data_IF_443875544502
#
_entry.id   IF_443875544502
#
_cell.length_a   1.000
_cell.length_b   1.000
_cell.length_c   1.000
_cell.angle_alpha   90.00
_cell.angle_beta   90.00
_cell.angle_gamma   90.00
#
_symmetry.space_group_name_H-M   'P 1'
#
loop_
_entity.id
_entity.type
_entity.pdbx_description
1 polymer ?
#
# COMPACT_ATOMS: atom_id res chain seq x y z
N UNK A 1 -1.34 -26.77 -13.58
CA UNK A 1 -1.54 -25.75 -13.68
C UNK A 1 -1.57 -25.04 -11.90
N UNK A 2 -2.60 -25.48 -11.47
CA UNK A 2 -3.06 -25.13 -9.92
C UNK A 2 -1.68 -24.33 -9.36
N UNK A 3 -0.89 -25.20 -9.76
CA UNK A 3 0.29 -24.90 -8.57
C UNK A 3 1.43 -23.60 -9.29
N UNK A 4 1.27 -23.39 -10.66
CA UNK A 4 1.88 -22.14 -10.69
C UNK A 4 1.07 -20.69 -10.41
N UNK A 5 -0.14 -21.12 -10.32
CA UNK A 5 -1.14 -20.09 -9.99
C UNK A 5 -0.52 -19.52 -8.65
N UNK A 6 -0.98 -20.68 -7.51
CA UNK A 6 -0.17 -20.45 -6.26
C UNK A 6 0.99 -19.45 -5.89
N UNK A 7 1.77 -20.27 -6.94
CA UNK A 7 3.42 -19.79 -6.55
C UNK A 7 3.05 -18.24 -7.18
N UNK A 8 2.64 -17.84 -8.69
CA UNK A 8 2.30 -16.58 -8.83
C UNK A 8 1.73 -15.72 -7.66
N UNK A 9 0.67 -16.18 -7.18
CA UNK A 9 0.12 -15.12 -6.02
C UNK A 9 0.88 -15.03 -5.08
N UNK A 10 1.64 -15.88 -4.75
CA UNK A 10 2.76 -15.44 -3.16
C UNK A 10 3.32 -14.92 -4.00
N UNK A 11 4.36 -14.62 -5.20
CA UNK A 11 5.14 -14.09 -5.48
C UNK A 11 4.82 -12.79 -5.74
N UNK A 12 3.66 -12.64 -6.36
CA UNK A 12 3.22 -10.95 -6.57
C UNK A 12 2.94 -10.02 -5.29
N UNK A 13 3.11 -10.80 -3.79
CA UNK A 13 2.68 -10.06 -2.63
C UNK A 13 1.21 -9.65 -2.80
N UNK A 14 0.33 -9.48 -3.17
CA UNK A 14 -1.30 -9.48 -3.16
C UNK A 14 -1.47 -10.54 -2.10
N UNK A 15 -2.58 -10.25 -1.49
CA UNK A 15 -3.30 -11.17 -0.29
C UNK A 15 -3.68 -11.70 -1.13
N UNK A 16 -3.98 -13.37 -0.98
CA UNK A 16 -4.68 -14.07 -1.77
C UNK A 16 -5.92 -13.92 -1.59
N UNK A 17 -6.91 -13.84 -0.89
CA UNK A 17 -8.10 -13.83 -0.90
C UNK A 17 -8.50 -12.09 -1.82
N UNK A 18 -7.59 -11.14 -1.79
CA UNK A 18 -7.99 -10.25 -2.30
C UNK A 18 -7.43 -10.41 -4.30
N UNK A 19 -6.67 -11.13 -4.47
CA UNK A 19 -6.42 -11.83 -5.74
C UNK A 19 -7.38 -12.93 -6.07
N UNK A 20 -8.28 -13.39 -5.20
CA UNK A 20 -9.45 -14.40 -6.39
C UNK A 20 -10.67 -13.38 -6.69
N UNK A 21 -10.94 -11.91 -5.87
CA UNK A 21 -11.79 -11.08 -5.90
C UNK A 21 -11.39 -9.92 -7.09
N UNK A 22 -10.20 -10.38 -7.54
CA UNK A 22 -9.58 -9.80 -8.50
C UNK A 22 -9.82 -10.48 -9.73
N UNK A 23 -9.70 -11.81 -9.53
CA UNK A 23 -9.77 -12.70 -10.68
C UNK A 23 -10.94 -12.43 -11.02
N UNK A 24 -12.40 -12.69 -10.53
CA UNK A 24 -13.86 -12.39 -10.49
C UNK A 24 -14.00 -10.90 -11.30
N UNK A 25 -13.68 -10.21 -11.13
CA UNK A 25 -13.80 -8.77 -11.42
C UNK A 25 -13.16 -8.78 -13.13
N UNK A 26 -11.72 -9.09 -13.16
CA UNK A 26 -11.33 -9.54 -14.29
C UNK A 26 -12.17 -10.73 -15.66
N UNK A 27 -13.01 -11.56 -15.06
CA UNK A 27 -13.74 -12.40 -15.60
C UNK A 27 -15.02 -11.40 -15.69
N UNK A 28 -15.74 -10.53 -15.02
CA UNK A 28 -16.57 -10.30 -15.29
C UNK A 28 -17.13 -9.23 -15.81
N UNK A 29 -15.80 -7.98 -16.51
CA UNK A 29 -15.82 -7.25 -16.96
C UNK A 29 -15.02 -7.68 -18.26
N UNK A 30 -14.63 -8.54 -18.61
CA UNK A 30 -13.57 -8.96 -19.70
C UNK A 30 -12.46 -8.73 -19.39
N UNK A 31 -11.75 -8.03 -18.84
CA UNK A 31 -10.33 -7.45 -18.83
C UNK A 31 -9.52 -8.39 -18.57
N UNK A 32 -8.01 -8.00 -18.90
CA UNK A 32 -6.48 -8.38 -18.20
C UNK A 32 -6.40 -7.18 -17.19
N UNK A 33 -5.87 -7.37 -15.86
CA UNK A 33 -5.40 -6.61 -14.54
C UNK A 33 -4.56 -6.77 -14.84
N UNK A 34 -3.23 -6.43 -14.71
CA UNK A 34 -1.81 -6.08 -14.41
C UNK A 34 -1.31 -5.55 -12.80
N UNK A 35 -0.36 -6.45 -11.86
CA UNK A 35 0.06 -5.80 -11.31
C UNK A 35 1.66 -5.55 -11.18
N UNK A 36 1.74 -4.36 -10.28
CA UNK A 36 3.65 -4.35 -10.19
C UNK A 36 3.73 -5.14 -9.03
N UNK A 37 4.82 -5.93 -8.54
CA UNK A 37 4.74 -6.70 -7.31
C UNK A 37 4.79 -5.75 -6.23
N UNK A 38 4.42 -6.12 -5.32
CA UNK A 38 4.03 -5.47 -4.10
C UNK A 38 5.28 -6.15 -2.85
N UNK A 39 5.57 -5.29 -2.37
CA UNK A 39 6.71 -5.45 -0.86
C UNK A 39 6.16 -6.87 -0.08
N UNK A 40 6.84 -7.85 -0.42
CA UNK A 40 6.54 -8.80 0.46
C UNK A 40 6.04 -8.46 2.26
N UNK A 41 6.72 -7.42 3.00
CA UNK A 41 6.94 -7.29 3.59
C UNK A 41 5.85 -6.68 4.32
N UNK A 42 4.87 -6.02 3.09
CA UNK A 42 3.34 -5.29 3.51
C UNK A 42 2.14 -6.57 3.23
N UNK A 43 2.49 -7.80 2.45
CA UNK A 43 1.16 -8.46 2.19
C UNK A 43 0.43 -8.88 3.56
N UNK A 44 1.23 -8.97 5.00
CA UNK A 44 0.68 -9.65 5.82
C UNK A 44 -0.09 -8.64 6.90
N UNK A 45 0.47 -7.03 6.61
CA UNK A 45 0.08 -5.73 6.99
C UNK A 45 -1.33 -5.39 6.93
N UNK A 46 -1.59 -5.54 5.13
CA UNK A 46 -2.58 -5.51 4.39
C UNK A 46 -3.70 -6.89 4.71
N UNK A 47 -2.82 -7.92 5.09
CA UNK A 47 -4.19 -8.66 5.72
C UNK A 47 -4.35 -8.11 7.20
N UNK A 48 -4.00 -8.00 7.71
CA UNK A 48 -4.18 -7.78 8.77
C UNK A 48 -4.52 -6.31 8.77
N UNK A 49 -5.36 -5.36 7.83
CA UNK A 49 -6.12 -4.01 8.06
C UNK A 49 -5.67 -3.16 8.13
N UNK A 50 -4.18 -2.98 8.22
CA UNK A 50 -3.13 -1.44 8.52
C UNK A 50 -3.56 -0.92 6.49
N UNK A 51 -3.54 0.64 6.66
CA UNK A 51 -3.83 1.20 5.59
C UNK A 51 -2.95 0.74 4.39
N UNK A 52 -3.32 1.35 3.24
CA UNK A 52 -2.12 1.23 1.97
C UNK A 52 -1.97 3.02 1.74
N UNK A 53 -0.32 3.18 1.55
CA UNK A 53 -0.01 4.41 1.17
C UNK A 53 -1.19 4.78 -0.29
N UNK A 54 -1.48 6.45 -0.02
CA UNK A 54 -2.16 6.70 -1.11
C UNK A 54 -1.31 8.03 -1.86
N UNK A 55 -1.50 8.43 -3.33
CA UNK A 55 -0.95 9.32 -3.88
C UNK A 55 -0.18 10.65 -3.19
N UNK A 56 -0.63 10.68 -2.10
CA UNK A 56 -0.30 11.42 -0.61
C UNK A 56 0.60 11.52 -0.04
N UNK A 57 1.02 9.89 -0.49
CA UNK A 57 2.60 9.28 0.68
C UNK A 57 3.53 9.34 -0.33
N UNK A 58 4.48 10.33 -0.86
CA UNK A 58 5.58 9.58 -1.60
C UNK A 58 6.89 9.33 -0.55
N UNK A 59 6.93 8.93 0.64
CA UNK A 59 8.01 8.44 1.08
C UNK A 59 8.19 7.06 1.21
N UNK A 60 9.60 6.58 1.51
CA UNK A 60 9.79 5.25 1.41
C UNK A 60 9.60 4.39 2.34
N UNK A 61 8.96 3.01 1.92
CA UNK A 61 8.61 1.93 3.22
C UNK A 61 10.40 1.34 3.44
N UNK A 62 10.35 0.44 4.51
CA UNK A 62 11.38 0.08 4.95
C UNK A 62 11.31 -1.38 4.38
N UNK A 63 12.78 -2.54 4.77
CA UNK A 63 12.41 -3.38 4.45
C UNK A 63 13.44 -4.42 4.99
N UNK A 64 13.65 -3.74 6.10
CA UNK A 64 14.68 -4.34 7.18
C UNK A 64 13.89 -3.87 8.46
N UNK A 65 14.58 -4.63 9.65
CA UNK A 65 14.03 -4.36 10.84
C UNK A 65 12.37 -4.38 11.52
N UNK A 66 12.64 -4.58 12.93
CA UNK A 66 11.25 -4.77 13.19
C UNK A 66 10.31 -3.67 12.32
N UNK A 67 10.58 -2.53 11.58
CA UNK A 67 9.74 -1.34 11.21
C UNK A 67 9.85 -1.85 9.44
N UNK A 68 10.24 -2.87 9.12
CA UNK A 68 10.03 -3.79 7.39
C UNK A 68 8.60 -3.65 7.28
N UNK A 69 8.36 -2.68 5.96
CA UNK A 69 6.84 -2.61 5.54
C UNK A 69 6.27 -1.70 5.92
N UNK A 70 6.86 -0.69 7.00
CA UNK A 70 6.12 0.31 7.53
C UNK A 70 6.59 1.54 6.81
N UNK A 71 5.93 3.17 6.73
CA UNK A 71 6.39 4.02 6.26
C UNK A 71 6.89 4.93 7.50
N UNK A 72 8.14 4.99 7.84
CA UNK A 72 8.69 5.67 9.53
C UNK A 72 8.82 7.08 8.58
N UNK A 73 8.69 7.73 9.91
CA UNK A 73 8.74 9.36 9.86
C UNK A 73 10.17 9.71 9.88
N UNK A 74 11.51 8.70 10.30
CA UNK A 74 12.63 8.94 10.01
C UNK A 74 13.39 8.15 8.93
N UNK A 75 13.20 8.70 7.39
CA UNK A 75 13.63 7.86 6.27
C UNK A 75 15.28 7.14 6.46
N UNK A 76 15.73 7.65 7.17
CA UNK A 76 16.86 6.80 7.52
C UNK A 76 16.76 5.32 8.00
N UNK A 77 15.69 5.09 8.39
CA UNK A 77 14.93 3.82 8.83
C UNK A 77 14.35 2.97 7.96
N UNK A 78 14.52 3.67 6.60
CA UNK A 78 13.26 3.00 5.43
C UNK A 78 14.56 2.00 4.57
N UNK A 79 14.00 1.71 3.85
CA UNK A 79 14.93 1.13 2.40
C UNK A 79 16.08 2.19 1.62
N UNK A 80 15.81 3.40 1.98
CA UNK A 80 16.88 4.43 2.23
C UNK A 80 18.25 4.43 2.98
N UNK A 81 18.22 3.76 4.20
CA UNK A 81 19.47 3.86 4.79
C UNK A 81 20.47 3.88 4.11
N UNK A 82 21.61 4.68 4.52
CA UNK A 82 23.12 4.36 3.79
C UNK A 82 23.11 5.95 3.21
N UNK A 83 21.80 6.32 2.78
CA UNK A 83 22.19 7.35 1.39
C UNK A 83 21.28 8.85 1.69
N UNK A 84 22.23 9.36 2.35
CA UNK A 84 22.08 10.69 2.76
C UNK A 84 21.15 12.01 2.25
N UNK A 85 21.52 11.54 0.72
CA UNK A 85 20.75 12.40 -0.06
C UNK A 85 18.94 11.79 -0.28
N UNK A 86 18.69 10.46 -0.52
CA UNK A 86 17.44 10.12 -0.48
C UNK A 86 17.16 10.21 0.71
N UNK A 87 17.40 10.06 2.06
CA UNK A 87 17.19 10.45 3.14
C UNK A 87 16.46 11.90 3.48
N UNK A 88 17.69 12.50 3.10
CA UNK A 88 17.29 14.04 3.19
C UNK A 88 16.04 14.20 2.30
N UNK A 89 15.74 13.77 1.03
CA UNK A 89 14.60 13.58 -0.12
C UNK A 89 13.49 13.35 1.28
N UNK A 90 13.84 11.93 1.40
CA UNK A 90 11.91 11.26 1.76
C UNK A 90 11.88 12.46 3.49
N UNK A 91 12.71 12.89 4.21
CA UNK A 91 12.25 13.25 5.30
C UNK A 91 11.47 14.51 4.90
N UNK A 92 11.81 15.37 3.51
CA UNK A 92 11.09 16.36 3.21
C UNK A 92 9.83 16.15 3.27
N UNK A 93 9.72 14.61 1.93
CA UNK A 93 8.61 14.10 1.52
C UNK A 93 7.24 13.37 3.38
N UNK A 94 8.07 13.08 4.19
CA UNK A 94 7.12 13.08 5.00
C UNK A 94 6.69 13.97 5.62
N UNK A 95 7.70 15.15 5.66
CA UNK A 95 7.22 16.64 6.57
C UNK A 95 6.01 17.22 5.42
N UNK A 96 5.80 16.97 3.99
CA UNK A 96 4.98 17.26 2.85
C UNK A 96 3.70 16.52 3.04
N UNK A 97 3.53 15.20 3.74
CA UNK A 97 2.57 14.13 3.82
C UNK A 97 1.92 15.09 5.38
N UNK A 98 2.50 15.38 6.17
CA UNK A 98 2.32 15.53 7.74
C UNK A 98 1.28 16.86 7.57
N UNK A 99 2.00 18.03 6.59
CA UNK A 99 1.08 18.69 6.68
C UNK A 99 -0.17 18.79 6.11
N UNK A 100 -0.80 17.75 5.42
CA UNK A 100 -1.88 17.57 5.16
C UNK A 100 -3.13 16.87 6.29
N UNK A 101 -3.99 17.20 6.31
CA UNK A 101 -4.86 17.33 7.74
C UNK A 101 -5.35 15.80 8.07
N UNK A 102 -5.65 14.76 7.22
CA UNK A 102 -5.80 13.48 7.30
C UNK A 102 -4.42 12.62 7.14
N UNK A 103 -2.76 13.16 7.43
CA UNK A 103 -2.16 12.47 7.59
C UNK A 103 -1.46 12.59 8.89
N UNK A 104 -1.18 11.76 9.82
CA UNK A 104 -0.71 11.32 10.86
C UNK A 104 0.45 10.49 11.42
N UNK A 105 1.15 10.87 12.24
CA UNK A 105 2.79 9.75 12.52
C UNK A 105 1.94 9.25 13.56
N UNK A 106 2.17 7.91 13.80
CA UNK A 106 1.71 6.90 14.93
C UNK A 106 2.73 6.03 15.34
N UNK A 107 3.05 5.55 16.73
CA UNK A 107 4.14 5.02 17.60
C UNK A 107 3.80 3.68 16.56
N UNK A 108 5.06 2.58 16.22
CA UNK A 108 5.19 1.50 15.55
C UNK A 108 5.26 0.44 16.90
N UNK A 109 3.97 -0.01 17.01
CA UNK A 109 3.61 -1.40 17.31
C UNK A 109 3.33 -2.64 16.89
N UNK A 110 3.97 -3.47 16.83
CA UNK A 110 4.04 -4.65 15.68
C UNK A 110 3.65 -6.12 16.65
N UNK A 111 2.37 -6.54 16.04
CA UNK A 111 1.75 -7.80 17.30
C UNK A 111 2.93 -9.12 17.38
N UNK A 112 2.87 -9.97 18.41
CA UNK A 112 3.47 -11.04 18.30
C UNK A 112 3.85 -12.06 17.52
N UNK A 113 2.48 -11.91 16.27
CA UNK A 113 2.42 -12.49 14.68
C UNK A 113 3.77 -12.35 14.20
N UNK A 114 3.35 -10.71 13.90
CA UNK A 114 4.21 -9.99 13.83
C UNK A 114 5.57 -9.82 13.79
N UNK A 115 5.98 -9.73 14.99
CA UNK A 115 7.21 -10.16 15.38
C UNK A 115 8.24 -11.93 14.95
N UNK A 116 7.33 -12.49 15.25
CA UNK A 116 7.13 -14.22 14.69
C UNK A 116 7.79 -13.96 13.42
N UNK A 117 6.89 -13.65 12.32
CA UNK A 117 7.36 -13.18 10.76
C UNK A 117 8.08 -13.09 10.34
N UNK A 118 8.65 -11.64 11.11
CA UNK A 118 10.31 -10.84 10.47
C UNK A 118 10.86 -11.36 11.21
N UNK A 119 11.28 -12.08 12.33
CA UNK A 119 12.33 -12.99 12.62
C UNK A 119 12.58 -15.12 11.42
N UNK A 120 11.44 -14.83 11.42
CA UNK A 120 11.57 -16.07 10.55
C UNK A 120 12.05 -15.84 9.34
N UNK A 121 11.47 -14.14 8.86
CA UNK A 121 12.42 -13.36 7.14
C UNK A 121 13.78 -13.43 7.91
N UNK A 122 13.94 -12.87 8.52
CA UNK A 122 15.64 -12.99 9.63
C UNK A 122 15.95 -11.53 9.30
N UNK A 123 14.84 -10.69 9.23
CA UNK A 123 14.91 -9.31 9.69
C UNK A 123 15.93 -8.59 10.68
N UNK A 124 15.85 -9.36 11.66
CA UNK A 124 15.91 -9.27 12.72
C UNK A 124 16.53 -10.16 13.57
N UNK A 125 17.30 -10.68 15.02
CA UNK A 125 17.11 -11.89 15.80
C UNK A 125 17.29 -10.83 16.92
N UNK A 126 16.38 -11.76 18.20
CA UNK A 126 16.51 -11.44 19.69
C UNK A 126 18.12 -11.65 19.97
N UNK A 127 19.01 -10.76 20.46
CA UNK A 127 19.81 -10.56 21.24
C UNK A 127 19.93 -10.75 22.55
N UNK A 128 19.04 -10.02 23.28
CA UNK A 128 18.90 -10.08 24.98
C UNK A 128 17.83 -10.26 25.11
N UNK A 129 16.78 -10.95 26.03
CA UNK A 129 15.74 -11.21 27.04
C UNK A 129 16.16 -10.63 28.08
N UNK A 130 15.23 -9.74 28.36
CA UNK A 130 14.93 -8.65 29.95
C UNK A 130 13.71 -8.85 29.92
N UNK A 131 13.11 -8.91 31.54
CA UNK A 131 11.97 -9.00 32.00
C UNK A 131 10.85 -7.88 31.46
N UNK A 132 11.45 -7.03 30.61
CA UNK A 132 10.61 -5.95 29.92
C UNK A 132 10.80 -5.38 28.93
N UNK A 133 11.87 -6.31 28.40
CA UNK A 133 11.93 -5.96 26.47
C UNK A 133 13.24 -6.82 26.05
N UNK A 134 12.94 -7.11 25.13
CA UNK A 134 14.14 -7.44 23.47
C UNK A 134 15.03 -6.43 23.12
N UNK A 135 16.12 -7.04 23.49
CA UNK A 135 17.27 -6.28 22.52
C UNK A 135 17.70 -6.87 21.65
N UNK A 136 17.32 -6.38 19.87
CA UNK A 136 17.52 -6.63 18.38
C UNK A 136 18.95 -6.71 18.18
N UNK A 137 19.10 -7.90 17.87
CA UNK A 137 20.86 -7.58 16.20
C UNK A 137 20.11 -8.15 15.18
N UNK A 138 21.69 -8.11 13.98
CA UNK A 138 21.58 -8.82 12.86
C UNK A 138 20.63 -8.17 12.11
N UNK A 139 20.58 -7.05 11.90
CA UNK A 139 19.49 -6.02 10.86
C UNK A 139 20.62 -4.61 10.68
N UNK A 140 20.16 -4.49 9.00
CA UNK A 140 20.90 -3.95 7.78
C UNK A 140 21.32 -2.06 9.12
N UNK A 141 20.87 -1.72 9.42
CA UNK A 141 20.91 -0.79 10.53
C UNK A 141 22.30 -1.02 11.76
N UNK A 142 22.44 -2.06 12.64
CA UNK A 142 22.81 -2.72 13.33
C UNK A 142 24.10 -1.76 14.43
N UNK A 143 24.44 -1.48 13.32
CA UNK A 143 26.18 -0.51 13.66
C UNK A 143 25.63 0.80 14.20
N UNK A 144 24.25 1.37 13.88
CA UNK A 144 24.18 2.50 14.02
C UNK A 144 23.11 2.91 14.87
N UNK A 145 22.69 1.81 14.88
CA UNK A 145 20.97 1.66 15.99
C UNK A 145 20.89 0.86 17.08
N UNK A 146 20.57 0.98 18.04
CA UNK A 146 20.18 -0.35 19.40
C UNK A 146 18.36 -0.44 19.04
N UNK A 147 18.26 -1.09 18.59
CA UNK A 147 16.85 -1.67 18.76
C UNK A 147 16.23 -2.59 19.48
N UNK A 148 15.07 -2.15 20.34
CA UNK A 148 14.53 -2.73 20.68
C UNK A 148 12.89 -2.93 21.14
N UNK A 149 12.25 -4.31 21.64
CA UNK A 149 11.21 -4.71 21.48
C UNK A 149 10.64 -4.20 22.99
N UNK A 150 9.19 -3.34 23.27
CA UNK A 150 8.73 -3.13 24.82
C UNK A 150 7.40 -3.80 24.87
N UNK A 151 7.64 -4.95 25.29
CA UNK A 151 5.87 -5.32 25.67
C UNK A 151 5.15 -4.08 25.96
N UNK A 152 3.62 -4.51 25.38
CA UNK A 152 2.52 -2.92 25.90
C UNK A 152 2.23 -3.11 27.25
N UNK A 153 2.68 -4.30 28.03
CA UNK A 153 2.28 -4.33 29.35
C UNK A 153 3.25 -3.55 29.69
N UNK A 154 4.70 -3.35 30.06
CA UNK A 154 5.64 -3.19 30.08
C UNK A 154 5.92 -1.88 30.11
N UNK A 155 4.77 -0.53 29.24
CA UNK A 155 5.15 0.45 28.93
C UNK A 155 5.79 1.92 30.23
N UNK A 156 4.90 1.42 31.28
CA UNK A 156 4.81 2.63 32.14
C UNK A 156 6.41 1.98 33.05
N UNK A 157 7.03 0.76 32.83
CA UNK A 157 8.38 0.32 33.65
C UNK A 157 9.10 0.41 32.74
N UNK A 158 9.13 0.78 31.10
CA UNK A 158 10.12 1.16 30.58
C UNK A 158 10.95 2.72 30.52
N UNK A 159 10.71 3.73 31.08
CA UNK A 159 11.32 4.45 31.07
C UNK A 159 10.99 5.67 30.03
N UNK A 160 10.39 5.14 28.47
CA UNK A 160 10.10 6.08 27.46
C UNK A 160 9.38 7.53 28.01
N UNK A 161 10.07 8.65 27.39
CA UNK A 161 8.99 9.91 27.57
C UNK A 161 7.61 9.74 26.60
N UNK A 162 6.58 10.22 27.70
CA UNK A 162 5.25 10.45 26.97
C UNK A 162 4.47 9.04 26.87
N UNK A 163 4.57 8.37 27.52
CA UNK A 163 3.71 6.89 27.54
C UNK A 163 2.45 6.96 27.78
N UNK A 164 1.91 7.83 28.62
CA UNK A 164 0.33 8.61 28.53
C UNK A 164 -0.09 8.08 27.28
N UNK A 165 0.72 9.17 26.49
CA UNK A 165 0.15 9.98 24.84
C UNK A 165 0.22 8.29 23.99
N UNK A 166 1.34 7.56 24.18
CA UNK A 166 1.69 6.56 23.61
C UNK A 166 0.45 5.51 23.89
N UNK A 167 0.23 5.14 24.41
CA UNK A 167 -0.62 4.02 25.00
C UNK A 167 -2.30 4.68 24.84
N UNK A 168 -2.61 6.04 24.64
CA UNK A 168 -3.53 6.33 24.02
C UNK A 168 -3.96 6.41 22.83
N UNK A 169 -2.62 6.64 22.11
CA UNK A 169 -2.37 6.50 20.08
C UNK A 169 -2.81 4.83 20.31
N UNK A 170 -2.14 3.87 20.96
CA UNK A 170 -2.29 2.51 20.54
C UNK A 170 -3.02 1.78 20.87
N UNK A 171 -4.02 2.53 21.71
CA UNK A 171 -5.38 2.02 22.34
C UNK A 171 -6.50 1.97 21.32
N UNK A 172 -6.18 3.77 20.90
CA UNK A 172 -6.86 3.85 19.35
C UNK A 172 -6.27 2.92 17.91
N UNK A 173 -5.10 2.53 18.13
CA UNK A 173 -5.38 1.60 16.92
C UNK A 173 -5.82 0.13 17.13
N UNK A 174 -5.30 -0.68 18.41
CA UNK A 174 -5.65 -2.05 19.12
C UNK A 174 -7.58 -1.79 18.39
N UNK A 175 -8.09 -0.99 18.37
CA UNK A 175 -9.66 -0.87 18.10
C UNK A 175 -9.72 -1.49 16.69
N UNK A 176 -8.87 -1.15 15.79
CA UNK A 176 -8.67 -1.55 14.86
C UNK A 176 -7.76 -3.05 14.28
N UNK A 177 -6.68 -3.09 14.57
CA UNK A 177 -5.65 -4.04 14.27
C UNK A 177 -5.70 -5.10 15.94
N UNK A 178 -6.32 -6.20 15.33
CA UNK A 178 -6.21 -7.77 16.45
C UNK A 178 -5.23 -7.93 16.63
N UNK A 179 -5.28 -7.93 18.33
CA UNK A 179 -4.08 -8.35 19.11
C UNK A 179 -3.18 -7.17 19.18
N UNK A 180 -3.14 -6.13 19.09
CA UNK A 180 -1.57 -5.11 19.36
C UNK A 180 -1.85 -4.64 19.94
N UNK A 181 -2.67 -4.86 20.98
CA UNK A 181 -2.39 -4.83 22.65
C UNK A 181 -1.41 -6.16 23.00
N UNK A 182 -1.11 -7.26 22.54
CA UNK A 182 -0.06 -8.31 22.86
C UNK A 182 0.88 -8.27 22.29
N UNK A 183 1.21 -7.21 21.52
CA UNK A 183 2.70 -6.72 20.87
C UNK A 183 3.68 -5.89 21.36
N UNK A 184 4.44 -5.41 20.71
CA UNK A 184 5.49 -4.66 21.49
C UNK A 184 5.47 -3.04 20.78
N UNK A 185 5.84 -2.45 21.36
CA UNK A 185 6.18 -1.14 20.98
C UNK A 185 7.19 -1.05 20.85
N UNK A 186 8.08 -0.47 19.26
CA UNK A 186 9.27 -0.24 18.63
C UNK A 186 9.79 0.73 18.87
N UNK A 187 11.32 0.78 19.88
CA UNK A 187 12.22 1.82 19.74
C UNK A 187 13.22 1.49 19.83
N UNK A 188 14.24 2.66 19.24
CA UNK A 188 15.32 2.81 19.05
C UNK A 188 16.43 4.14 20.29
N UNK A 189 17.55 3.50 19.81
CA UNK A 189 18.56 4.32 20.30
C UNK A 189 19.48 4.60 19.34
N UNK A 190 20.41 5.96 18.86
CA UNK A 190 21.37 6.10 17.49
C UNK A 190 22.42 5.15 18.19
N UNK A 191 23.62 5.13 17.84
CA UNK A 191 24.86 4.61 18.01
C UNK A 191 26.22 5.47 19.22
N UNK A 192 25.60 7.09 18.53
CA UNK A 192 26.58 7.61 19.64
C UNK A 192 25.65 8.25 20.75
N UNK A 193 24.32 7.84 20.41
CA UNK A 193 23.25 8.08 22.01
C UNK A 193 22.61 6.98 22.67
N UNK A 194 23.30 5.74 23.29
CA UNK A 194 22.56 4.81 23.21
C UNK A 194 21.85 4.34 24.46
N UNK A 195 21.63 5.21 25.28
CA UNK A 195 20.83 5.72 26.53
C UNK A 195 19.57 6.52 25.85
N UNK A 196 19.21 7.44 24.57
CA UNK A 196 18.36 8.10 24.38
C UNK A 196 17.31 7.07 23.39
N UNK A 197 17.01 6.43 24.25
CA UNK A 197 15.86 5.55 23.17
C UNK A 197 14.42 6.52 23.09
N UNK A 198 13.71 5.87 22.04
CA UNK A 198 12.73 6.86 21.30
C UNK A 198 11.94 5.84 20.86
N UNK A 199 11.09 6.08 21.00
CA UNK A 199 9.56 5.27 19.55
C UNK A 199 10.25 5.37 18.23
N UNK A 200 9.75 5.01 17.58
CA UNK A 200 9.74 4.47 16.23
C UNK A 200 7.97 5.01 15.63
N UNK A 201 8.56 6.55 15.24
CA UNK A 201 7.08 6.40 14.39
C UNK A 201 6.79 5.82 12.84
N UNK A 202 5.65 6.23 12.54
CA UNK A 202 5.14 5.61 11.21
C UNK A 202 4.01 6.76 10.49
N UNK A 203 4.44 6.71 9.08
CA UNK A 203 3.11 7.89 8.93
C UNK A 203 2.02 6.31 9.12
N UNK A 204 0.54 7.19 8.89
CA UNK A 204 -0.56 6.76 9.16
C UNK A 204 -1.98 7.09 8.77
N UNK A 205 -2.88 7.20 8.91
CA UNK A 205 -4.37 7.97 8.35
C UNK A 205 -4.85 8.67 9.89
N UNK A 206 -5.39 9.81 9.83
CA UNK A 206 -5.85 9.91 10.89
C UNK A 206 -7.68 9.11 11.19
N UNK A 207 -8.28 8.89 9.92
CA UNK A 207 -8.94 7.83 10.12
C UNK A 207 -8.87 6.88 8.91
N UNK A 208 -8.80 5.53 9.35
CA UNK A 208 -9.17 4.91 10.38
C UNK A 208 -8.16 4.76 11.81
N UNK A 209 -6.97 5.49 11.65
CA UNK A 209 -5.98 5.55 12.78
C UNK A 209 -5.00 4.83 12.46
N UNK A 210 -4.88 4.12 11.87
CA UNK A 210 -3.89 3.16 11.37
C UNK A 210 -2.55 3.88 10.26
N UNK A 211 -1.87 2.76 10.48
CA UNK A 211 -0.41 3.07 10.41
C UNK A 211 -0.55 2.51 8.69
N UNK A 212 -0.41 2.93 7.49
CA UNK A 212 0.26 2.84 6.02
C UNK A 212 1.56 1.98 5.77
N UNK A 213 1.05 0.94 4.73
CA UNK A 213 2.16 0.18 4.12
C UNK A 213 1.96 0.33 2.82
N UNK A 214 2.29 -0.74 2.06
CA UNK A 214 2.56 -0.46 0.47
C UNK A 214 1.27 -0.99 0.00
N UNK A 215 1.08 -0.15 -0.62
CA UNK A 215 -0.22 -0.20 -1.85
C UNK A 215 -0.16 -1.15 -3.48
N UNK A 216 -1.25 -1.46 -3.53
CA UNK A 216 -1.22 -2.95 -4.87
C UNK A 216 -1.64 -1.65 -6.22
N UNK A 217 -0.04 -1.29 -6.32
CA UNK A 217 -0.09 -0.38 -8.45
C UNK A 217 -0.42 -1.20 -9.03
N UNK A 218 -1.48 -0.82 -10.01
CA UNK A 218 -2.12 -1.41 -11.22
C UNK A 218 -1.22 -0.73 -12.28
N UNK A 219 -0.41 -1.77 -13.05
CA UNK A 219 0.31 -1.91 -14.09
C UNK A 219 -0.35 -1.32 -15.03
N UNK A 220 -1.31 -2.04 -15.65
CA UNK A 220 -2.67 -1.85 -16.46
C UNK A 220 -3.78 -2.37 -16.39
N UNK A 221 -4.74 -2.13 -17.04
CA UNK A 221 -5.92 -2.65 -17.01
C UNK A 221 -6.27 -2.95 -18.88
N UNK A 222 -6.31 -3.62 -19.29
CA UNK A 222 -6.82 -3.84 -20.66
C UNK A 222 -7.79 -4.93 -20.99
N UNK A 223 -8.77 -3.88 -21.38
CA UNK A 223 -10.07 -4.33 -21.64
C UNK A 223 -10.30 -5.22 -23.30
N UNK A 224 -10.94 -5.82 -23.54
CA UNK A 224 -11.21 -6.85 -24.37
C UNK A 224 -11.74 -5.23 -25.31
N UNK A 225 -11.29 -5.24 -26.97
CA UNK A 225 -12.07 -4.43 -28.42
C UNK A 225 -13.55 -4.87 -28.13
N UNK A 226 -14.13 -6.24 -27.95
CA UNK A 226 -15.13 -6.40 -28.10
C UNK A 226 -16.03 -5.48 -27.45
N UNK A 227 -15.76 -4.92 -26.45
CA UNK A 227 -16.79 -4.17 -25.25
C UNK A 227 -17.07 -2.75 -26.20
N UNK A 228 -16.35 -2.62 -27.60
CA UNK A 228 -16.48 -1.46 -28.27
C UNK A 228 -17.47 -1.59 -29.52
N UNK A 229 -18.22 -2.84 -29.46
CA UNK A 229 -18.10 -3.89 -31.16
C UNK A 229 -19.47 -3.23 -31.31
N UNK A 230 -20.55 -3.06 -30.42
CA UNK A 230 -21.91 -1.94 -30.28
C UNK A 230 -21.90 -0.61 -30.48
N UNK A 231 -20.85 0.28 -30.46
CA UNK A 231 -20.78 1.40 -30.20
C UNK A 231 -20.70 1.15 -31.66
N UNK A 232 -19.69 1.03 -32.47
CA UNK A 232 -19.06 0.98 -33.95
C UNK A 232 -20.06 0.17 -34.72
N UNK A 233 -21.05 -0.79 -34.28
CA UNK A 233 -21.85 -0.90 -35.03
C UNK A 233 -23.09 0.27 -34.93
N UNK A 234 -23.69 0.51 -34.12
CA UNK A 234 -24.18 1.71 -33.92
C UNK A 234 -24.27 2.71 -34.83
N UNK A 235 -22.87 3.43 -35.01
CA UNK A 235 -22.16 4.47 -36.03
C UNK A 235 -21.77 3.78 -37.27
N UNK A 236 -22.04 2.80 -37.63
CA UNK A 236 -22.10 2.03 -39.12
C UNK A 236 -23.70 2.06 -39.31
N UNK A 237 -24.32 1.96 -38.51
CA UNK A 237 -26.04 2.05 -39.16
C UNK A 237 -26.51 3.71 -39.26
N UNK A 238 -25.70 4.63 -38.79
CA UNK A 238 -26.17 5.77 -39.08
C UNK A 238 -25.32 6.58 -40.12
N UNK A 239 -24.94 5.59 -40.82
CA UNK A 239 -24.04 6.07 -42.30
C UNK A 239 -26.03 6.27 -43.15
N UNK A 240 -25.86 6.89 -43.70
CA UNK A 240 -26.95 7.72 -45.27
C UNK A 240 -26.94 6.40 -45.79
N UNK A 241 -28.17 5.83 -46.07
CA UNK A 241 -28.39 4.68 -47.38
C UNK A 241 -28.31 4.90 -49.07
N UNK A 242 -28.15 6.34 -48.84
CA UNK A 242 -27.88 7.14 -50.12
C UNK A 242 -26.56 7.45 -50.68
N UNK A 243 -25.39 7.46 -49.48
CA UNK A 243 -24.33 7.96 -49.47
C UNK A 243 -23.70 6.90 -50.49
N UNK A 244 -22.72 7.93 -51.53
CA UNK A 244 -21.67 7.19 -52.45
C UNK A 244 -20.69 6.19 -51.71
N UNK A 245 -19.91 5.34 -52.57
CA UNK A 245 -19.31 4.43 -51.87
C UNK A 245 -17.84 5.03 -51.45
N UNK A 246 -17.59 5.96 -51.93
CA UNK A 246 -16.19 7.15 -51.23
C UNK A 246 -16.99 7.55 -50.26
N UNK A 247 -18.27 8.23 -49.74
CA UNK A 247 -18.69 8.76 -48.51
C UNK A 247 -18.80 7.53 -47.62
N UNK A 248 -19.46 6.41 -47.95
CA UNK A 248 -19.55 5.61 -47.24
C UNK A 248 -18.71 4.91 -46.66
N UNK A 249 -16.86 4.97 -47.28
CA UNK A 249 -15.83 4.01 -46.79
C UNK A 249 -15.29 5.24 -46.14
N UNK A 250 -15.17 6.67 -46.07
CA UNK A 250 -15.04 7.98 -45.34
C UNK A 250 -15.58 7.90 -43.82
N UNK A 251 -16.85 7.87 -44.16
CA UNK A 251 -18.06 7.75 -42.57
C UNK A 251 -17.30 6.45 -42.13
N UNK A 252 -17.22 5.09 -42.79
CA UNK A 252 -16.47 4.06 -41.81
C UNK A 252 -15.20 3.81 -41.07
N UNK A 253 -14.49 4.87 -42.09
CA UNK A 253 -12.77 5.06 -41.41
C UNK A 253 -12.83 6.28 -39.81
N UNK A 254 -13.42 7.20 -40.34
CA UNK A 254 -14.19 8.18 -38.96
C UNK A 254 -14.78 7.06 -37.91
N UNK A 255 -15.51 6.47 -37.95
CA UNK A 255 -16.42 5.53 -37.20
C UNK A 255 -15.44 4.62 -36.11
N UNK A 256 -14.61 4.46 -37.36
CA UNK A 256 -13.28 3.07 -36.44
C UNK A 256 -12.78 4.22 -35.85
N UNK A 257 -12.25 5.30 -36.04
CA UNK A 257 -10.89 6.04 -35.40
C UNK A 257 -11.54 6.53 -34.09
N UNK A 258 -12.82 7.07 -34.28
CA UNK A 258 -13.46 7.56 -33.31
C UNK A 258 -13.96 6.31 -32.47
N UNK A 259 -14.31 5.06 -32.66
CA UNK A 259 -14.31 4.14 -31.58
C UNK A 259 -13.26 3.89 -30.59
N UNK A 260 -11.93 3.32 -31.58
CA UNK A 260 -10.32 3.19 -31.34
C UNK A 260 -10.28 4.27 -29.90
N UNK A 261 -10.77 5.96 -30.65
CA UNK A 261 -9.97 6.99 -30.25
C UNK A 261 -11.02 7.02 -28.31
N UNK A 262 -11.62 6.64 -28.33
CA UNK A 262 -12.73 5.99 -27.43
C UNK A 262 -12.11 5.01 -26.28
N UNK A 263 -12.02 3.70 -26.78
CA UNK A 263 -11.06 2.58 -26.26
C UNK A 263 -10.37 2.72 -25.75
N UNK A 264 -8.91 3.88 -26.53
CA UNK A 264 -7.84 3.91 -25.56
C UNK A 264 -8.03 5.44 -24.59
N UNK A 265 -9.23 5.70 -24.47
CA UNK A 265 -9.56 6.64 -23.83
C UNK A 265 -9.14 8.22 -23.95
N UNK A 266 -8.35 8.54 -24.64
CA UNK A 266 -7.52 10.21 -25.16
C UNK A 266 -8.46 11.07 -24.47
N UNK A 267 -9.55 11.37 -24.39
CA UNK A 267 -10.21 12.43 -24.14
C UNK A 267 -10.02 12.52 -22.79
N UNK A 268 -10.41 11.07 -21.77
CA UNK A 268 -10.94 11.14 -20.57
C UNK A 268 -9.26 11.40 -19.81
N UNK A 269 -8.36 11.01 -20.12
CA UNK A 269 -6.68 11.01 -19.77
C UNK A 269 -6.06 12.13 -19.77
N UNK A 270 -6.72 13.10 -19.99
CA UNK A 270 -6.56 14.65 -20.23
C UNK A 270 -6.92 15.03 -18.92
N UNK A 271 -7.93 14.43 -18.32
CA UNK A 271 -8.13 15.06 -16.71
C UNK A 271 -7.46 14.64 -15.69
N UNK A 272 -6.92 15.24 -14.73
CA UNK A 272 -6.03 14.16 -13.98
C UNK A 272 -7.18 14.54 -12.62
N UNK A 273 -7.33 13.59 -11.86
CA UNK A 273 -8.21 12.97 -10.35
C UNK A 273 -7.17 13.66 -9.42
N UNK A 274 -7.40 14.19 -8.34
CA UNK A 274 -6.56 14.69 -7.41
C UNK A 274 -5.75 13.26 -6.37
N UNK A 275 -7.00 12.22 -6.35
CA UNK A 275 -7.23 10.89 -5.91
C UNK A 275 -6.01 9.50 -6.20
N UNK A 276 -6.68 9.97 -7.75
CA UNK A 276 -6.55 8.42 -8.43
C UNK A 276 -5.31 9.04 -9.59
N UNK A 277 -4.97 9.98 -10.33
CA UNK A 277 -4.44 10.37 -10.80
C UNK A 277 -5.30 10.40 -12.65
N UNK A 278 -4.33 10.09 -13.55
CA UNK A 278 -4.97 9.96 -14.79
C UNK A 278 -5.43 8.83 -15.19
N UNK A 279 -6.77 8.31 -14.92
CA UNK A 279 -7.52 7.32 -14.98
C UNK A 279 -9.09 7.73 -16.19
N UNK A 280 -9.16 6.49 -17.22
CA UNK A 280 -10.03 6.30 -17.72
C UNK A 280 -11.53 6.51 -17.01
N UNK A 281 -12.91 6.07 -17.34
CA UNK A 281 -14.00 5.91 -17.04
C UNK A 281 -14.14 4.49 -16.49
N UNK A 282 -13.85 3.15 -17.41
CA UNK A 282 -13.47 2.29 -16.93
C UNK A 282 -12.28 2.00 -16.17
N UNK A 283 -11.15 2.19 -16.23
CA UNK A 283 -10.39 2.34 -14.85
C UNK A 283 -10.42 2.78 -13.99
N UNK A 284 -11.09 3.66 -13.49
CA UNK A 284 -11.85 4.20 -11.94
C UNK A 284 -12.86 3.18 -11.89
N UNK A 285 -13.72 2.81 -12.70
CA UNK A 285 -15.04 1.73 -12.21
C UNK A 285 -14.45 0.36 -12.04
N UNK A 286 -13.07 0.09 -12.32
CA UNK A 286 -12.30 -1.07 -12.05
C UNK A 286 -11.86 -1.01 -10.78
N UNK A 287 -11.05 0.03 -10.87
CA UNK A 287 -10.48 0.58 -9.44
C UNK A 287 -11.60 0.71 -8.04
N UNK A 288 -12.48 0.84 -8.35
CA UNK A 288 -13.41 1.05 -7.31
C UNK A 288 -14.16 -0.21 -6.46
N UNK A 289 -14.66 -1.14 -7.95
CA UNK A 289 -14.78 -2.55 -7.83
C UNK A 289 -13.98 -3.17 -6.92
N UNK A 290 -12.40 -2.98 -7.39
CA UNK A 290 -11.37 -3.65 -6.49
C UNK A 290 -11.51 -3.39 -5.09
N UNK A 291 -11.72 -1.82 -4.78
CA UNK A 291 -11.71 -1.97 -3.44
C UNK A 291 -12.83 -1.74 -2.60
N UNK A 292 -13.85 -2.05 -3.06
CA UNK A 292 -15.31 -2.97 -2.57
C UNK A 292 -15.22 -3.85 -2.65
N UNK A 293 -14.74 -4.56 -3.13
CA UNK A 293 -14.70 -6.13 -2.92
C UNK A 293 -13.67 -7.06 -1.87
N UNK A 294 -12.64 -5.63 -1.88
CA UNK A 294 -11.53 -5.95 -0.70
C UNK A 294 -12.30 -5.86 0.60
N UNK A 295 -12.99 -4.45 0.17
CA UNK A 295 -13.47 -4.10 2.04
C UNK A 295 -14.69 -4.53 2.39
N UNK A 296 -15.58 -5.60 1.03
CA UNK A 296 -16.60 -6.61 1.61
C UNK A 296 -15.78 -8.14 1.94
N UNK A 297 -14.70 -8.15 1.77
CA UNK A 297 -13.92 -9.61 2.02
C UNK A 297 -13.40 -9.08 4.04
N UNK A 298 -13.44 -7.78 4.52
CA UNK A 298 -13.73 -7.20 6.10
C UNK A 298 -12.79 -5.96 6.07
N UNK A 299 -11.92 -5.74 5.15
CA UNK A 299 -10.46 -4.97 5.09
C UNK A 299 -10.78 -3.69 5.38
N UNK A 300 -10.54 -3.33 6.64
CA UNK A 300 -10.83 -1.78 6.97
C UNK A 300 -9.95 -0.64 6.90
N UNK A 301 -8.65 -0.79 6.10
CA UNK A 301 -7.18 -0.06 6.33
C UNK A 301 -7.78 0.82 5.19
N UNK A 302 -9.04 1.08 4.33
CA UNK A 302 -9.59 1.92 3.37
C UNK A 302 -9.22 1.20 2.01
N UNK A 303 -8.54 2.08 1.26
CA UNK A 303 -8.35 1.81 -0.27
C UNK A 303 -6.67 0.83 -0.21
N UNK A 304 -6.82 -0.47 -1.05
CA UNK A 304 -5.47 -0.75 -1.37
C UNK A 304 -5.03 -0.50 -2.98
N UNK A 305 -5.93 -0.26 -3.72
CA UNK A 305 -5.48 0.61 -4.86
C UNK A 305 -6.04 1.80 -4.67
N UNK A 306 -5.11 3.06 -5.04
CA UNK A 306 -5.34 4.38 -5.23
C UNK A 306 -5.36 5.04 -6.80
#
# INVERSE_FOLDING_TARGET
MERNETRAILESGIVPQHMEAFKNIANQENVFILFRPVNKNSTALIAQGYGTKGLDIHAKSSDWGPQAGFICTDQDLSKKFGDAGAVGKGNQDVVASLSKAHIVDLPLVITQERHRELMGEGKYAVKHREEHMLTLHQFKGDARYHMKLIPFQSLESSGIEGVAQLKQKIEGMGQKIQKLHEGYLVVYAKSEAPLASRPVFVLGYKDPGVPVTADYDVFAICPSLSRYSDAYRKRLEAIPTGATKKEQITAKWQALGKTVSEALGQRERRTVDPNMGQLTGLQRKIVQMMNDQVRGLGYQGGNVVH
#
